data_IF_096920614648
#
_entry.id   IF_096920614648
#
_cell.length_a   1.000
_cell.length_b   1.000
_cell.length_c   1.000
_cell.angle_alpha   90.00
_cell.angle_beta   90.00
_cell.angle_gamma   90.00
#
_symmetry.space_group_name_H-M   'P 1'
#
loop_
_entity.id
_entity.type
_entity.pdbx_description
1 polymer ?
#
# COMPACT_ATOMS: atom_id res chain seq x y z
N UNK A 1 2.21 -1.40 38.69
CA UNK A 1 2.76 0.00 37.76
C UNK A 1 4.13 -0.19 37.86
N UNK A 2 4.87 0.17 36.67
CA UNK A 2 6.14 1.23 36.32
C UNK A 2 6.05 2.67 36.46
N UNK A 3 7.00 3.04 37.08
CA UNK A 3 7.00 4.51 37.58
C UNK A 3 8.43 4.68 36.32
N UNK A 4 8.68 5.69 35.56
CA UNK A 4 10.01 6.04 34.94
C UNK A 4 10.24 7.68 34.79
N UNK A 5 11.42 8.52 35.36
CA UNK A 5 11.74 9.63 35.15
C UNK A 5 12.27 9.66 33.72
N UNK A 6 12.25 10.48 32.74
CA UNK A 6 12.10 10.91 31.57
C UNK A 6 12.99 11.89 31.90
N UNK A 7 14.49 12.20 30.77
CA UNK A 7 15.23 12.63 30.77
C UNK A 7 15.72 13.76 29.45
N UNK A 8 16.12 14.43 28.86
CA UNK A 8 16.27 14.99 27.63
C UNK A 8 17.45 13.81 27.10
N UNK A 9 16.84 13.52 25.62
CA UNK A 9 17.94 12.35 24.80
C UNK A 9 16.91 10.68 25.55
N UNK A 10 16.33 10.77 26.05
CA UNK A 10 15.60 9.54 26.75
C UNK A 10 14.38 9.14 25.19
N UNK A 11 14.17 8.10 25.29
CA UNK A 11 13.03 7.66 24.50
C UNK A 11 12.14 6.33 24.80
N UNK A 12 11.14 6.64 25.47
CA UNK A 12 9.82 5.75 25.66
C UNK A 12 9.04 5.18 24.48
N UNK A 13 9.69 3.68 24.36
CA UNK A 13 8.25 3.14 23.52
C UNK A 13 7.55 2.57 24.24
N UNK A 14 5.86 3.22 23.62
CA UNK A 14 4.59 2.01 24.22
C UNK A 14 4.04 1.57 23.14
N UNK A 15 3.75 0.28 22.78
CA UNK A 15 2.41 0.12 22.30
C UNK A 15 1.22 0.35 22.56
N UNK A 16 0.50 0.17 21.08
CA UNK A 16 -1.03 0.48 21.18
C UNK A 16 -1.83 -0.10 21.85
N UNK A 17 -2.60 1.06 23.16
CA UNK A 17 -3.39 -0.38 24.42
C UNK A 17 -2.80 0.12 25.96
N UNK A 18 -1.47 0.66 25.97
CA UNK A 18 -0.68 1.15 26.77
C UNK A 18 -1.48 2.22 27.42
N UNK A 19 -2.58 2.55 28.79
CA UNK A 19 -3.08 3.43 29.68
C UNK A 19 -1.74 4.03 29.89
N UNK A 20 -1.45 5.51 30.16
CA UNK A 20 -0.18 5.92 30.61
C UNK A 20 -0.88 7.42 30.99
N UNK A 21 0.16 7.84 32.08
CA UNK A 21 -0.41 9.47 32.20
C UNK A 21 1.40 10.29 32.62
N UNK A 22 1.78 10.92 32.49
CA UNK A 22 2.50 11.96 32.35
C UNK A 22 2.55 13.28 33.77
N UNK A 23 3.32 13.24 34.46
CA UNK A 23 3.58 14.40 35.29
C UNK A 23 5.14 14.89 35.48
N UNK A 24 5.24 16.17 35.35
CA UNK A 24 6.54 17.12 35.52
C UNK A 24 6.97 16.88 37.08
N UNK A 25 8.18 16.16 37.51
CA UNK A 25 8.40 15.97 38.92
C UNK A 25 9.24 16.67 39.82
N UNK A 26 9.80 18.08 38.60
CA UNK A 26 10.08 19.21 39.51
C UNK A 26 10.14 20.05 39.56
N UNK A 27 9.69 20.81 40.80
CA UNK A 27 8.87 22.28 40.93
C UNK A 27 9.79 23.28 39.97
N UNK A 28 8.84 24.07 39.05
CA UNK A 28 9.46 24.46 38.18
C UNK A 28 10.47 25.21 37.02
N UNK A 29 10.40 23.05 36.46
CA UNK A 29 11.10 22.99 35.52
C UNK A 29 9.79 22.14 34.50
N UNK A 30 10.09 23.05 33.40
CA UNK A 30 8.69 22.36 32.14
C UNK A 30 9.28 21.45 31.58
N UNK A 31 8.36 20.27 31.32
CA UNK A 31 9.01 18.99 30.17
C UNK A 31 8.54 20.08 28.73
N UNK A 32 9.20 19.12 27.99
CA UNK A 32 8.79 19.52 26.61
C UNK A 32 9.29 17.74 26.10
N UNK A 33 8.39 17.00 25.25
CA UNK A 33 8.69 15.96 24.22
C UNK A 33 7.99 15.88 23.24
N UNK A 34 8.66 15.07 22.23
CA UNK A 34 7.81 14.74 20.97
C UNK A 34 7.61 12.91 20.75
N UNK A 35 6.21 13.54 20.48
CA UNK A 35 5.36 12.05 20.51
C UNK A 35 5.22 11.35 18.51
N UNK A 36 6.16 10.41 18.66
CA UNK A 36 6.31 10.10 17.40
C UNK A 36 5.13 8.63 17.66
N UNK A 37 3.82 8.93 16.67
CA UNK A 37 3.11 7.70 16.27
C UNK A 37 2.55 7.03 15.13
N UNK A 38 3.02 5.72 14.81
CA UNK A 38 2.84 5.06 13.97
C UNK A 38 1.94 4.02 13.51
N UNK A 39 1.57 3.31 12.16
CA UNK A 39 0.94 2.12 12.64
C UNK A 39 -0.68 2.40 12.50
N UNK A 40 -1.18 3.71 12.77
CA UNK A 40 -2.54 3.95 12.95
C UNK A 40 -3.62 3.16 11.85
N UNK A 41 -4.38 1.79 12.15
CA UNK A 41 -5.35 1.35 10.84
C UNK A 41 -4.17 0.53 10.20
N UNK A 42 -2.80 -0.10 10.67
CA UNK A 42 -1.67 -0.82 9.78
C UNK A 42 -1.79 -1.96 10.20
N UNK A 43 -2.87 -3.00 10.12
CA UNK A 43 -2.66 -4.31 10.85
C UNK A 43 -3.13 -5.27 9.68
N UNK A 44 -3.14 -6.85 10.27
CA UNK A 44 -4.09 -7.96 9.47
C UNK A 44 -4.87 -7.80 9.15
N UNK A 45 -5.56 -7.07 10.66
CA UNK A 45 -7.53 -7.18 10.09
C UNK A 45 -7.11 -5.90 9.17
N UNK A 46 -6.67 -5.18 8.92
CA UNK A 46 -7.50 -4.11 7.54
C UNK A 46 -6.87 -4.53 6.83
N UNK A 47 -5.90 -4.75 6.16
CA UNK A 47 -5.41 -5.73 4.79
C UNK A 47 -6.28 -7.10 4.62
N UNK A 48 -6.63 -8.45 5.62
CA UNK A 48 -7.64 -9.07 5.35
C UNK A 48 -8.97 -8.27 5.20
N UNK A 49 -9.33 -7.02 5.24
CA UNK A 49 -10.56 -6.95 5.19
C UNK A 49 -10.85 -6.56 3.93
N UNK A 50 -9.79 -5.78 3.30
CA UNK A 50 -9.21 -5.45 1.92
C UNK A 50 -9.68 -6.42 0.96
N UNK A 51 -8.84 -7.19 1.09
CA UNK A 51 -8.43 -8.28 0.37
C UNK A 51 -9.93 -9.43 0.08
N UNK A 52 -10.65 -9.70 1.33
CA UNK A 52 -11.74 -10.40 1.28
C UNK A 52 -12.70 -9.60 0.12
N UNK A 53 -12.90 -8.52 0.62
CA UNK A 53 -13.85 -7.45 -0.05
C UNK A 53 -13.49 -7.81 -1.85
N UNK A 54 -12.47 -7.46 -1.91
CA UNK A 54 -11.55 -7.31 -3.45
C UNK A 54 -11.99 -9.04 -4.08
N UNK A 55 -11.68 -10.07 -3.48
CA UNK A 55 -12.02 -11.49 -3.56
C UNK A 55 -13.14 -11.21 -3.80
N UNK A 56 -14.71 -10.79 -3.37
CA UNK A 56 -15.95 -11.09 -3.85
C UNK A 56 -16.05 -10.54 -4.63
N UNK A 57 -15.86 -9.57 -4.80
CA UNK A 57 -16.10 -8.72 -5.90
C UNK A 57 -15.39 -9.29 -7.17
N UNK A 58 -14.28 -9.96 -7.36
CA UNK A 58 -14.06 -10.64 -8.39
C UNK A 58 -14.52 -11.65 -8.78
N UNK A 59 -14.74 -12.67 -7.73
CA UNK A 59 -15.66 -13.81 -7.59
C UNK A 59 -17.13 -13.43 -8.13
N UNK A 60 -17.88 -12.32 -7.79
CA UNK A 60 -18.70 -12.19 -8.24
C UNK A 60 -18.73 -11.11 -9.67
N UNK A 61 -17.50 -10.68 -10.01
CA UNK A 61 -17.62 -10.65 -11.88
C UNK A 61 -17.45 -11.60 -12.51
N UNK A 62 -16.57 -12.99 -11.86
CA UNK A 62 -16.37 -13.66 -12.82
C UNK A 62 -17.37 -15.08 -12.85
N UNK A 63 -18.15 -14.99 -11.81
CA UNK A 63 -18.79 -16.22 -11.59
C UNK A 63 -20.16 -16.21 -11.37
N UNK A 64 -21.42 -16.65 -11.77
CA UNK A 64 -23.08 -16.23 -11.90
C UNK A 64 -23.53 -17.23 -10.24
N UNK A 65 -22.69 -18.03 -10.05
CA UNK A 65 -23.20 -18.49 -8.72
C UNK A 65 -22.76 -17.35 -7.63
N UNK A 66 -22.15 -16.23 -7.64
CA UNK A 66 -21.95 -15.20 -6.28
C UNK A 66 -23.33 -14.24 -6.62
N UNK A 67 -23.73 -14.41 -7.54
CA UNK A 67 -24.66 -13.57 -8.29
C UNK A 67 -26.19 -14.40 -7.79
N UNK A 68 -26.14 -15.20 -7.68
CA UNK A 68 -28.00 -15.82 -7.71
C UNK A 68 -28.21 -15.47 -6.38
N UNK A 69 -29.40 -15.26 -6.21
CA UNK A 69 -30.50 -14.92 -5.30
C UNK A 69 -30.28 -16.08 -3.91
N UNK A 70 -30.81 -16.03 -3.20
CA UNK A 70 -30.79 -16.72 -1.18
C UNK A 70 -32.61 -17.07 -1.89
N UNK A 71 -31.99 -18.46 -1.42
CA UNK A 71 -33.53 -19.22 -1.40
C UNK A 71 -34.36 -18.21 -0.59
N UNK A 72 -35.95 -18.30 -0.64
CA UNK A 72 -36.98 -17.54 -1.08
C UNK A 72 -37.30 -17.23 1.01
N UNK A 73 -36.89 -18.89 1.28
CA UNK A 73 -37.57 -19.54 2.92
C UNK A 73 -36.59 -19.53 3.90
N UNK A 74 -35.04 -18.54 3.46
CA UNK A 74 -33.53 -18.63 4.44
C UNK A 74 -34.35 -18.64 5.72
N UNK A 75 -35.28 -17.36 5.92
CA UNK A 75 -35.22 -17.22 7.11
C UNK A 75 -36.17 -18.01 8.38
N UNK A 76 -36.86 -19.18 7.33
CA UNK A 76 -37.25 -20.01 8.31
C UNK A 76 -36.45 -21.36 8.61
N UNK A 77 -34.89 -20.85 8.49
CA UNK A 77 -34.17 -22.36 9.08
C UNK A 77 -33.24 -21.48 9.36
N UNK A 78 -32.33 -20.21 9.16
CA UNK A 78 -31.41 -19.70 9.91
C UNK A 78 -31.79 -18.64 10.92
N UNK A 79 -30.76 -17.96 11.37
CA UNK A 79 -31.04 -16.82 12.59
C UNK A 79 -30.98 -17.25 13.64
N UNK A 80 -31.08 -16.14 14.78
CA UNK A 80 -30.86 -16.57 16.06
C UNK A 80 -32.00 -17.32 16.42
N UNK A 81 -33.10 -17.14 16.47
CA UNK A 81 -34.29 -18.28 16.43
C UNK A 81 -34.17 -19.51 16.29
N UNK A 82 -33.44 -19.88 15.37
CA UNK A 82 -33.29 -21.19 14.55
C UNK A 82 -31.62 -22.23 14.50
N UNK A 83 -30.70 -21.18 15.76
CA UNK A 83 -29.69 -21.62 15.75
C UNK A 83 -28.99 -22.82 16.40
N UNK A 84 -30.12 -23.59 17.29
CA UNK A 84 -30.05 -25.00 17.81
C UNK A 84 -30.57 -25.90 17.04
N UNK A 85 -31.41 -25.75 15.80
CA UNK A 85 -31.66 -27.15 15.27
C UNK A 85 -30.73 -26.87 13.51
N UNK A 86 -29.96 -27.69 14.53
CA UNK A 86 -28.55 -28.16 13.46
C UNK A 86 -28.85 -29.32 12.34
N UNK A 87 -30.19 -29.78 12.97
CA UNK A 87 -30.60 -31.12 11.96
C UNK A 87 -31.77 -30.89 10.58
N UNK A 88 -31.99 -29.25 10.67
CA UNK A 88 -32.53 -29.19 9.50
C UNK A 88 -31.88 -29.08 8.15
N UNK A 89 -32.15 -30.17 7.50
CA UNK A 89 -31.72 -30.55 6.18
C UNK A 89 -31.26 -29.03 5.07
N UNK A 90 -32.30 -28.34 5.24
CA UNK A 90 -31.93 -26.84 4.66
C UNK A 90 -31.05 -25.94 5.24
N UNK A 91 -30.52 -26.13 6.42
CA UNK A 91 -30.16 -25.43 7.19
C UNK A 91 -28.17 -26.07 6.79
N UNK A 92 -28.21 -27.45 7.15
CA UNK A 92 -27.39 -27.85 6.86
C UNK A 92 -26.79 -27.58 5.05
N UNK A 93 -27.81 -27.66 3.93
CA UNK A 93 -27.22 -27.29 2.89
C UNK A 93 -26.89 -25.94 2.73
N UNK A 94 -27.51 -24.76 3.41
CA UNK A 94 -27.14 -23.45 3.20
C UNK A 94 -25.83 -23.26 3.90
N UNK A 95 -25.58 -23.86 5.13
CA UNK A 95 -24.01 -23.80 5.94
C UNK A 95 -22.96 -24.23 4.54
N UNK A 96 -23.41 -25.53 4.48
CA UNK A 96 -22.68 -26.17 3.15
C UNK A 96 -22.58 -25.68 2.01
N UNK A 97 -23.06 -24.81 1.35
CA UNK A 97 -22.88 -24.02 0.38
C UNK A 97 -21.72 -22.87 0.32
N UNK A 98 -22.55 -22.01 1.68
CA UNK A 98 -21.83 -20.52 2.37
C UNK A 98 -20.57 -21.26 2.62
N UNK A 99 -19.86 -22.21 3.36
CA UNK A 99 -18.93 -23.05 3.35
C UNK A 99 -18.46 -23.23 2.44
N UNK A 100 -18.46 -24.00 1.21
CA UNK A 100 -17.86 -24.13 -0.33
C UNK A 100 -17.85 -22.72 -0.86
N UNK A 101 -18.30 -21.80 -0.64
CA UNK A 101 -18.29 -20.47 -1.25
C UNK A 101 -17.06 -20.11 -0.45
N UNK A 102 -17.08 -19.53 0.91
CA UNK A 102 -16.30 -19.20 1.63
C UNK A 102 -14.93 -20.03 1.39
N UNK A 103 -14.55 -21.34 1.32
CA UNK A 103 -13.31 -22.03 0.96
C UNK A 103 -13.05 -21.49 -0.25
N UNK A 104 -14.05 -21.57 -1.19
CA UNK A 104 -13.35 -20.78 -2.88
C UNK A 104 -12.81 -19.51 -2.71
N UNK A 105 -13.20 -18.80 -1.83
CA UNK A 105 -12.43 -17.23 -1.35
C UNK A 105 -11.73 -17.34 -1.09
N UNK A 106 -10.95 -18.23 -0.04
CA UNK A 106 -9.91 -18.14 0.39
C UNK A 106 -8.48 -19.14 0.05
N UNK A 107 -9.19 -19.64 -1.40
CA UNK A 107 -8.32 -20.24 -2.17
C UNK A 107 -7.68 -18.97 -3.34
N UNK A 108 -8.26 -18.23 -3.40
CA UNK A 108 -8.07 -17.44 -4.64
C UNK A 108 -8.26 -15.88 -4.10
N UNK A 109 -7.77 -15.66 -3.04
CA UNK A 109 -7.37 -14.33 -2.08
C UNK A 109 -6.59 -13.20 -3.33
N UNK A 110 -6.51 -12.19 -3.79
CA UNK A 110 -5.26 -11.73 -4.69
C UNK A 110 -4.58 -11.50 -3.59
N UNK A 111 -4.01 -11.45 -2.83
CA UNK A 111 -3.16 -11.38 -1.21
C UNK A 111 -1.82 -9.91 -2.05
N UNK A 112 -1.58 -10.44 -3.53
CA UNK A 112 -0.36 -9.40 -3.83
C UNK A 112 -1.04 -8.24 -4.70
N UNK A 113 -2.29 -7.83 -4.80
CA UNK A 113 -2.83 -6.57 -5.44
C UNK A 113 -3.64 -6.21 -4.09
N UNK A 114 -4.22 -6.84 -3.09
CA UNK A 114 -4.71 -6.15 -2.25
C UNK A 114 -3.28 -5.72 -1.28
N UNK A 115 -2.38 -5.84 -1.18
CA UNK A 115 -1.71 -5.55 -0.61
C UNK A 115 -0.61 -4.45 -1.53
N UNK A 116 -0.69 -4.42 -2.43
CA UNK A 116 -0.57 -3.10 -3.42
C UNK A 116 -1.44 -1.73 -3.63
N UNK A 117 -2.79 -2.42 -3.79
CA UNK A 117 -4.00 -1.50 -3.02
C UNK A 117 -3.78 -0.64 -1.62
N UNK A 118 -3.44 -1.64 -1.02
CA UNK A 118 -3.26 -1.20 0.54
C UNK A 118 -2.22 -0.41 0.91
N UNK A 119 -1.38 -0.44 0.01
CA UNK A 119 0.01 0.46 0.10
C UNK A 119 -0.41 1.84 -0.95
N UNK A 120 -0.74 1.32 -1.96
CA UNK A 120 -1.04 2.64 -3.01
C UNK A 120 -2.09 3.63 -1.94
N UNK A 121 -3.56 3.36 -1.59
CA UNK A 121 -4.23 4.22 -1.21
C UNK A 121 -3.99 4.75 0.23
N UNK A 122 -3.11 4.00 0.97
CA UNK A 122 -2.94 4.50 2.52
C UNK A 122 -1.34 5.23 2.36
N UNK A 123 -0.49 4.16 2.15
CA UNK A 123 0.61 4.06 2.80
C UNK A 123 1.47 5.28 1.78
N UNK A 124 1.23 4.77 0.50
CA UNK A 124 2.20 6.21 -0.35
C UNK A 124 0.89 7.48 -0.54
N UNK A 125 -0.36 7.74 -0.20
CA UNK A 125 -1.00 8.96 -0.14
C UNK A 125 -0.56 9.54 1.33
N UNK A 126 -0.37 8.83 2.36
CA UNK A 126 -0.01 9.30 3.62
C UNK A 126 1.18 9.32 3.64
N UNK A 127 2.20 9.51 3.14
CA UNK A 127 3.25 9.79 3.53
C UNK A 127 3.79 11.09 3.30
N UNK A 128 4.54 11.69 4.45
CA UNK A 128 5.48 13.49 3.76
C UNK A 128 6.52 13.20 2.50
N UNK A 129 6.45 14.04 1.64
CA UNK A 129 7.17 14.17 0.84
C UNK A 129 9.16 13.94 1.16
N UNK A 130 9.14 13.10 0.32
CA UNK A 130 10.69 12.31 0.32
C UNK A 130 11.20 13.84 0.43
N UNK A 131 12.27 13.77 1.41
CA UNK A 131 13.09 14.75 1.96
C UNK A 131 14.53 14.97 1.04
N UNK A 132 15.16 15.99 0.65
CA UNK A 132 15.68 16.04 -0.65
C UNK A 132 17.14 16.83 -0.29
N UNK A 133 18.23 16.23 -0.35
CA UNK A 133 19.69 16.49 -0.03
C UNK A 133 19.91 17.86 -1.05
N UNK A 134 20.78 18.50 -0.48
CA UNK A 134 21.30 19.33 -1.78
C UNK A 134 22.41 18.88 -2.15
N UNK A 135 23.13 17.61 -2.02
CA UNK A 135 23.76 16.54 -3.39
C UNK A 135 22.89 16.54 -4.01
N UNK A 136 22.08 15.80 -4.02
CA UNK A 136 21.07 15.53 -5.08
C UNK A 136 19.99 15.86 -5.94
N UNK A 137 20.09 17.51 -5.45
CA UNK A 137 19.38 18.11 -6.40
C UNK A 137 19.31 18.25 -7.65
N UNK A 138 20.83 18.53 -8.35
CA UNK A 138 21.05 18.75 -9.13
C UNK A 138 20.75 16.78 -10.65
N UNK A 139 20.72 16.27 -9.73
CA UNK A 139 20.65 14.71 -10.06
C UNK A 139 19.33 14.30 -10.21
N UNK A 140 17.53 14.98 -9.55
CA UNK A 140 16.46 15.03 -10.11
C UNK A 140 15.93 15.57 -11.10
N UNK A 141 17.13 16.64 -11.00
CA UNK A 141 16.76 17.75 -12.90
C UNK A 141 18.45 18.06 -13.61
N UNK A 142 18.54 16.79 -14.36
CA UNK A 142 19.58 16.62 -14.95
C UNK A 142 19.50 17.34 -16.55
N UNK A 143 20.05 17.89 -16.58
CA UNK A 143 20.26 18.71 -17.71
C UNK A 143 19.87 17.70 -19.53
N UNK A 144 20.47 16.68 -19.93
CA UNK A 144 20.39 15.77 -20.25
C UNK A 144 20.23 14.22 -20.02
N UNK A 145 19.19 13.87 -20.42
CA UNK A 145 19.11 12.22 -20.31
C UNK A 145 19.19 11.01 -21.39
N UNK A 146 20.31 10.50 -21.64
CA UNK A 146 20.45 9.33 -22.61
C UNK A 146 20.73 8.15 -22.19
N UNK A 147 20.63 7.47 -23.23
CA UNK A 147 20.83 5.84 -23.21
C UNK A 147 21.82 5.33 -22.24
N UNK A 148 23.14 6.12 -22.24
CA UNK A 148 24.50 6.18 -21.31
C UNK A 148 23.76 6.21 -19.88
N UNK A 149 23.20 7.59 -19.58
CA UNK A 149 22.63 7.86 -18.73
C UNK A 149 22.58 6.70 -17.60
N UNK A 150 22.82 6.38 -16.34
CA UNK A 150 22.92 5.93 -14.68
C UNK A 150 21.88 6.70 -14.37
N UNK A 151 20.97 5.49 -14.01
CA UNK A 151 19.47 6.14 -13.37
C UNK A 151 19.50 5.28 -12.18
N UNK A 152 18.76 5.80 -11.13
CA UNK A 152 18.37 5.29 -9.60
C UNK A 152 17.31 5.67 -8.90
N UNK A 153 16.66 4.96 -8.50
CA UNK A 153 15.40 5.16 -7.44
C UNK A 153 15.95 6.02 -6.53
N UNK A 154 15.25 7.75 -6.31
CA UNK A 154 15.91 8.14 -5.15
C UNK A 154 16.06 7.44 -3.76
N UNK A 155 15.06 6.93 -3.47
CA UNK A 155 14.83 6.02 -2.42
C UNK A 155 14.06 4.53 -2.47
N UNK A 156 14.51 4.03 -1.69
CA UNK A 156 13.77 2.31 -2.00
C UNK A 156 12.49 2.24 -1.91
N UNK A 157 11.40 3.01 -1.28
CA UNK A 157 9.97 3.08 -1.26
C UNK A 157 9.93 4.17 -2.01
N UNK A 158 10.51 4.54 -2.77
CA UNK A 158 9.90 5.95 -3.50
C UNK A 158 8.46 5.65 -4.09
N UNK A 159 8.53 4.83 -4.67
CA UNK A 159 7.17 4.28 -5.91
C UNK A 159 6.57 3.05 -5.52
N UNK A 160 5.62 2.64 -5.75
CA UNK A 160 4.69 1.38 -5.84
C UNK A 160 4.16 1.15 -6.69
N UNK A 161 4.46 0.03 -7.74
CA UNK A 161 3.73 -0.01 -9.05
C UNK A 161 2.63 -0.93 -8.34
N UNK A 162 0.96 -0.47 -8.88
CA UNK A 162 -0.10 -1.24 -8.95
C UNK A 162 -0.42 -1.49 -10.13
N UNK A 163 -1.15 -2.45 -10.70
CA UNK A 163 -1.72 -2.82 -12.19
C UNK A 163 -3.09 -2.62 -11.45
N UNK A 164 -3.51 -1.88 -12.63
CA UNK A 164 -5.47 -1.59 -12.40
C UNK A 164 -5.81 -1.39 -14.07
N UNK A 165 -6.78 -2.10 -14.10
CA UNK A 165 -7.51 -2.23 -15.82
C UNK A 165 -6.86 -2.40 -16.47
N UNK A 166 -5.54 -3.19 -16.69
CA UNK A 166 -4.60 -3.27 -17.78
C UNK A 166 -3.49 -1.94 -17.76
N UNK A 167 -3.69 -1.09 -17.00
CA UNK A 167 -3.00 -0.04 -16.71
C UNK A 167 -1.65 -0.30 -15.66
N UNK A 168 -0.42 0.08 -15.74
CA UNK A 168 0.35 -0.01 -15.13
C UNK A 168 0.97 1.65 -14.37
N UNK A 169 0.29 1.36 -13.10
CA UNK A 169 0.09 2.73 -12.08
C UNK A 169 1.07 3.08 -11.42
N UNK A 170 1.80 3.84 -11.37
CA UNK A 170 3.08 4.07 -10.78
C UNK A 170 2.78 5.26 -9.32
N UNK A 171 2.29 4.63 -8.55
CA UNK A 171 2.11 5.58 -7.17
C UNK A 171 3.44 6.16 -6.39
N UNK A 172 3.63 7.31 -6.27
CA UNK A 172 4.40 8.05 -5.12
C UNK A 172 4.01 8.89 -4.31
N UNK A 173 4.91 9.37 -3.73
CA UNK A 173 4.76 10.61 -2.76
C UNK A 173 5.96 11.56 -3.15
N UNK A 174 5.89 11.66 -3.79
CA UNK A 174 6.56 13.14 -4.31
C UNK A 174 5.83 14.46 -4.22
N UNK A 175 5.08 14.00 -4.63
CA UNK A 175 4.23 15.45 -4.60
C UNK A 175 3.60 15.93 -3.18
N UNK A 176 3.67 14.89 -2.92
CA UNK A 176 2.45 15.23 -1.15
C UNK A 176 2.90 16.00 -0.33
N UNK A 177 2.20 16.72 0.15
CA UNK A 177 2.57 17.76 0.76
C UNK A 177 2.84 17.46 2.69
N UNK A 178 2.93 18.49 3.24
CA UNK A 178 3.32 18.75 4.86
C UNK A 178 2.18 18.70 5.76
N UNK A 179 1.19 18.65 5.27
CA UNK A 179 -0.43 18.52 5.32
C UNK A 179 -0.54 17.40 5.10
N UNK A 180 -1.28 16.46 6.03
CA UNK A 180 -1.77 15.29 6.01
C UNK A 180 -2.96 15.22 5.26
N UNK A 181 -2.48 14.62 3.83
CA UNK A 181 -4.22 14.43 2.82
C UNK A 181 -4.71 15.66 2.36
N UNK A 182 -3.74 16.90 2.47
CA UNK A 182 -4.14 17.84 1.46
C UNK A 182 -4.38 17.38 0.01
N UNK A 183 -4.22 16.71 -0.39
CA UNK A 183 -3.83 16.27 -2.17
C UNK A 183 -4.76 15.29 -1.77
N UNK A 184 -6.72 15.33 -2.99
CA UNK A 184 -7.42 14.61 -2.88
C UNK A 184 -7.44 12.74 -3.18
N UNK A 185 -6.37 12.84 -4.03
CA UNK A 185 -5.72 11.63 -4.17
C UNK A 185 -4.44 11.90 -4.37
N UNK A 186 -3.87 10.12 -4.31
CA UNK A 186 -2.20 10.05 -4.58
C UNK A 186 -1.24 9.92 -5.52
N UNK A 187 -0.43 10.97 -5.88
CA UNK A 187 0.21 11.18 -6.93
C UNK A 187 0.70 9.87 -7.74
N UNK A 188 0.50 9.97 -9.29
CA UNK A 188 1.09 8.88 -9.43
C UNK A 188 1.64 9.04 -11.23
N UNK A 189 1.99 8.38 -11.68
CA UNK A 189 2.16 8.20 -13.02
C UNK A 189 1.82 7.12 -14.05
N UNK A 190 0.88 7.12 -14.79
CA UNK A 190 0.68 5.81 -15.85
C UNK A 190 1.60 5.24 -16.77
N UNK A 191 1.54 4.06 -17.04
CA UNK A 191 2.37 3.36 -17.81
C UNK A 191 1.59 2.41 -18.89
N UNK A 192 2.02 2.29 -19.84
CA UNK A 192 1.45 1.28 -20.72
C UNK A 192 1.75 -0.20 -20.36
N UNK A 193 1.19 -1.35 -20.19
CA UNK A 193 1.84 -2.56 -19.86
C UNK A 193 3.30 -2.68 -20.41
N UNK A 194 3.78 -2.64 -21.26
CA UNK A 194 4.86 -2.40 -22.19
C UNK A 194 5.86 -2.15 -21.14
N UNK A 195 5.74 -1.11 -20.54
CA UNK A 195 6.85 -0.66 -19.90
C UNK A 195 7.05 -1.29 -18.29
N UNK A 196 6.07 -2.08 -17.44
CA UNK A 196 6.51 -2.99 -16.70
C UNK A 196 7.71 -3.80 -16.52
N UNK A 197 8.24 -4.34 -17.37
CA UNK A 197 9.68 -5.02 -17.35
C UNK A 197 10.70 -3.67 -17.06
N UNK A 198 10.73 -2.67 -17.71
CA UNK A 198 11.44 -1.79 -17.11
C UNK A 198 10.88 -1.17 -15.83
N UNK A 199 10.20 -0.91 -15.39
CA UNK A 199 9.39 -0.45 -13.88
C UNK A 199 10.32 -1.47 -13.00
N UNK A 200 9.86 -2.84 -12.78
CA UNK A 200 9.80 -3.59 -12.43
C UNK A 200 11.85 -3.30 -12.21
N UNK A 201 12.50 -3.62 -13.16
CA UNK A 201 13.98 -3.36 -12.74
C UNK A 201 14.73 -2.23 -12.27
N UNK A 202 14.15 -1.21 -12.31
CA UNK A 202 14.30 -0.02 -11.66
C UNK A 202 14.05 -0.14 -10.26
N UNK A 203 12.84 -0.59 -10.09
CA UNK A 203 12.05 -0.53 -8.41
C UNK A 203 12.74 -1.61 -7.99
N UNK A 204 13.63 -2.45 -8.60
CA UNK A 204 14.21 -3.90 -7.92
C UNK A 204 15.53 -3.69 -7.67
N UNK A 205 16.22 -3.09 -8.49
CA UNK A 205 17.40 -2.78 -8.52
C UNK A 205 18.03 -1.29 -7.25
N UNK A 206 17.14 -1.15 -6.51
CA UNK A 206 17.77 0.45 -5.70
C UNK A 206 18.66 -0.70 -4.51
N UNK A 207 19.72 0.16 -3.71
CA UNK A 207 20.47 0.82 -4.36
C UNK A 207 21.62 1.27 -5.78
N UNK A 208 21.51 -0.12 -6.62
CA UNK A 208 21.94 -0.14 -7.63
C UNK A 208 21.74 1.09 -8.94
N UNK A 209 22.41 1.74 -9.38
CA UNK A 209 22.52 2.17 -10.74
C UNK A 209 21.81 1.32 -11.80
N UNK A 210 21.21 1.63 -12.82
CA UNK A 210 21.04 0.68 -14.30
C UNK A 210 21.36 1.80 -15.39
N UNK A 211 21.81 1.27 -16.40
CA UNK A 211 22.07 2.44 -17.60
C UNK A 211 20.55 2.26 -18.20
N UNK A 212 20.33 3.19 -18.36
CA UNK A 212 18.69 3.38 -19.48
C UNK A 212 18.69 2.91 -20.90
N UNK A 213 20.15 2.64 -21.29
CA UNK A 213 20.15 1.89 -22.49
C UNK A 213 19.89 0.26 -22.22
N UNK A 214 20.10 -0.17 -21.06
CA UNK A 214 19.90 -1.80 -20.53
C UNK A 214 19.17 -1.67 -20.23
N UNK A 215 17.86 -1.15 -20.15
CA UNK A 215 16.62 -1.32 -19.41
C UNK A 215 15.57 -2.36 -20.40
N UNK A 216 14.97 -3.34 -20.18
CA UNK A 216 14.62 -4.22 -20.59
C UNK A 216 12.75 -4.22 -21.54
N UNK A 217 13.12 -3.50 -22.57
CA UNK A 217 12.64 -2.82 -23.68
C UNK A 217 12.87 -2.77 -24.81
N UNK A 218 12.07 -3.04 -25.67
CA UNK A 218 12.24 -3.22 -27.33
C UNK A 218 13.21 -2.47 -28.09
N UNK A 219 12.78 -1.12 -27.79
CA UNK A 219 13.18 0.26 -28.68
C UNK A 219 13.61 1.12 -27.98
N UNK A 220 14.35 1.92 -28.00
CA UNK A 220 15.38 2.87 -27.09
C UNK A 220 14.71 3.88 -27.05
N UNK A 221 13.31 4.30 -27.59
CA UNK A 221 12.68 5.39 -27.29
C UNK A 221 11.93 4.99 -26.01
N UNK A 222 11.37 3.91 -26.01
CA UNK A 222 10.56 3.34 -25.04
C UNK A 222 11.47 3.45 -23.46
N UNK A 223 12.77 3.49 -23.75
CA UNK A 223 13.97 2.99 -22.65
C UNK A 223 13.64 4.71 -22.22
N UNK A 224 14.05 5.40 -23.35
CA UNK A 224 14.17 7.01 -22.84
C UNK A 224 12.89 7.70 -22.01
N UNK A 225 11.48 7.48 -22.76
CA UNK A 225 10.41 7.12 -22.42
C UNK A 225 10.01 7.33 -20.54
N UNK A 226 10.33 6.04 -20.63
CA UNK A 226 10.09 5.31 -19.19
C UNK A 226 10.93 5.83 -18.26
N UNK A 227 12.34 6.33 -18.81
CA UNK A 227 13.17 6.88 -17.77
C UNK A 227 12.60 8.52 -17.61
N UNK A 228 12.96 9.08 -18.66
CA UNK A 228 12.43 10.54 -18.72
C UNK A 228 10.78 10.84 -17.55
N UNK A 229 9.68 10.25 -18.11
CA UNK A 229 8.45 9.83 -17.04
C UNK A 229 9.00 9.96 -15.61
N UNK A 230 9.82 9.10 -15.10
CA UNK A 230 10.63 8.85 -14.08
C UNK A 230 11.67 9.95 -13.59
N UNK A 231 12.38 10.74 -14.38
CA UNK A 231 12.64 12.15 -14.05
C UNK A 231 12.31 13.36 -13.84
N UNK A 232 10.90 13.41 -14.58
CA UNK A 232 10.16 14.47 -14.66
C UNK A 232 9.17 14.24 -12.61
N UNK A 233 8.42 13.10 -12.93
CA UNK A 233 8.58 12.99 -11.28
C UNK A 233 8.94 12.80 -10.22
N UNK A 234 10.41 13.22 -11.05
CA UNK A 234 11.86 13.49 -9.67
C UNK A 234 11.94 11.96 -8.81
N UNK A 235 11.65 10.47 -9.23
CA UNK A 235 11.96 9.79 -8.71
C UNK A 235 13.31 9.00 -8.45
N UNK A 236 14.17 9.52 -10.16
CA UNK A 236 15.25 9.24 -10.54
C UNK A 236 16.19 9.88 -10.14
N UNK A 237 17.22 9.53 -9.36
CA UNK A 237 18.87 10.05 -9.45
C UNK A 237 19.47 9.60 -10.62
N UNK A 238 20.00 10.77 -11.58
CA UNK A 238 20.81 10.80 -12.93
C UNK A 238 22.42 10.65 -12.52
N UNK A 239 23.15 9.90 -13.12
CA UNK A 239 24.38 10.33 -13.28
C UNK A 239 24.72 10.05 -14.62
#
# INVERSE_FOLDING_TARGET
MEVLTLRPGDLLYLPRGYVHQAKTVSVGTPSLHLTISISRRHTYRDLIELAVRGAIDAAAAMNAEWRRALPRDYLSFTGAVYSDRTNDSRRVAFEATVARMLGALVSNVPLDAACDQFACSNFMHERLPPHTAPADAKRLSPPNLTLKSAVRLRSRHAARLCIEDEVAVLYHHVENTTIYRELPEPAHVDFAMEAVPALDQILTSFPKYVIVGNLPLETDDQKLDVAAALVEAKLLLVK
#
